data_IF_455515904671
#
_entry.id   IF_455515904671
#
_cell.length_a   1.000
_cell.length_b   1.000
_cell.length_c   1.000
_cell.angle_alpha   90.00
_cell.angle_beta   90.00
_cell.angle_gamma   90.00
#
_symmetry.space_group_name_H-M   'P 1'
#
loop_
_entity.id
_entity.type
_entity.pdbx_description
1 polymer ?
#
# COMPACT_ATOMS: atom_id res chain seq x y z
N UNK A 1 -25.50 44.83 79.41
CA UNK A 1 -24.60 43.18 78.04
C UNK A 1 -24.37 43.99 77.08
N UNK A 2 -23.20 43.30 77.24
CA UNK A 2 -22.00 43.52 76.43
C UNK A 2 -22.46 43.03 74.61
N UNK A 3 -21.05 43.27 73.60
CA UNK A 3 -20.36 44.89 73.96
C UNK A 3 -19.43 44.54 72.42
N UNK A 4 -19.13 45.49 71.52
CA UNK A 4 -18.07 45.63 70.67
C UNK A 4 -17.93 44.68 69.59
N UNK A 5 -17.74 45.54 68.44
CA UNK A 5 -16.18 44.71 67.16
C UNK A 5 -16.71 43.92 66.14
N UNK A 6 -15.69 44.97 65.28
CA UNK A 6 -15.63 44.48 63.68
C UNK A 6 -14.86 43.52 63.29
N UNK A 7 -14.76 42.99 61.98
CA UNK A 7 -13.73 42.73 61.48
C UNK A 7 -13.47 41.39 60.41
N UNK A 8 -13.31 41.31 58.78
CA UNK A 8 -13.12 40.49 58.11
C UNK A 8 -13.31 39.03 57.44
N UNK A 9 -13.39 39.59 55.78
CA UNK A 9 -12.86 38.78 54.66
C UNK A 9 -13.38 37.14 54.31
N UNK A 10 -13.98 37.05 52.88
CA UNK A 10 -14.06 36.28 52.17
C UNK A 10 -13.59 35.39 51.98
N UNK A 11 -14.82 34.34 51.64
CA UNK A 11 -14.10 32.67 50.80
C UNK A 11 -15.51 32.14 49.65
N UNK A 12 -15.47 32.41 48.25
CA UNK A 12 -15.58 32.07 47.70
C UNK A 12 -16.91 30.72 47.42
N UNK A 13 -18.14 30.57 46.51
CA UNK A 13 -17.78 29.86 45.10
C UNK A 13 -19.10 30.69 44.87
N UNK A 14 -18.85 31.60 43.95
CA UNK A 14 -20.53 31.55 42.62
C UNK A 14 -19.72 31.73 41.09
N UNK A 15 -19.51 30.60 40.62
CA UNK A 15 -19.18 30.25 39.04
C UNK A 15 -19.84 28.74 38.39
N UNK A 16 -20.78 28.70 38.64
CA UNK A 16 -20.39 27.09 37.84
C UNK A 16 -22.26 27.88 36.68
N UNK A 17 -22.11 27.02 35.50
CA UNK A 17 -22.91 27.96 34.45
C UNK A 17 -22.90 28.91 33.30
N UNK A 18 -21.42 28.80 33.14
CA UNK A 18 -21.24 29.47 31.50
C UNK A 18 -19.84 29.33 30.85
N UNK A 19 -19.70 27.75 30.63
CA UNK A 19 -18.75 27.44 29.44
C UNK A 19 -19.25 26.74 28.19
N UNK A 20 -19.62 26.87 27.40
CA UNK A 20 -18.25 27.21 26.05
C UNK A 20 -18.88 25.82 25.16
N UNK A 21 -19.26 26.09 23.74
CA UNK A 21 -19.61 25.35 22.23
C UNK A 21 -17.56 25.51 22.53
N UNK A 22 -16.98 24.40 22.87
CA UNK A 22 -15.98 24.14 22.04
C UNK A 22 -15.43 23.81 20.92
N UNK A 23 -15.82 24.72 19.94
CA UNK A 23 -15.18 24.54 18.34
C UNK A 23 -14.33 25.35 18.59
N UNK A 24 -12.75 25.07 19.23
CA UNK A 24 -11.87 24.95 18.61
C UNK A 24 -11.40 25.72 17.53
N UNK A 25 -12.17 26.96 16.48
CA UNK A 25 -11.63 27.34 15.60
C UNK A 25 -9.55 27.34 15.11
N UNK A 26 -9.60 26.73 13.96
CA UNK A 26 -7.88 25.99 14.11
C UNK A 26 -7.39 27.92 14.41
N UNK A 27 -6.24 28.26 14.71
CA UNK A 27 -6.02 29.65 15.10
C UNK A 27 -5.14 30.03 13.37
N UNK A 28 -5.02 30.55 12.71
CA UNK A 28 -4.51 30.85 11.39
C UNK A 28 -3.06 30.96 11.61
N UNK A 29 -2.48 30.02 11.05
CA UNK A 29 -0.80 30.00 10.96
C UNK A 29 -0.40 30.48 10.96
N UNK A 30 0.53 31.63 11.96
CA UNK A 30 1.46 32.75 11.84
C UNK A 30 2.83 32.52 10.42
N UNK A 31 2.59 33.52 10.49
CA UNK A 31 3.64 33.92 9.08
C UNK A 31 5.13 33.03 9.27
N UNK A 32 6.01 32.65 10.73
CA UNK A 32 6.94 32.28 10.96
C UNK A 32 6.20 30.63 10.42
N UNK A 33 5.33 30.05 11.11
CA UNK A 33 5.03 28.37 10.71
C UNK A 33 5.16 28.21 9.57
N UNK A 34 4.45 29.18 8.39
CA UNK A 34 3.82 29.30 7.02
C UNK A 34 5.67 28.81 6.60
N UNK A 35 6.75 30.13 6.37
CA UNK A 35 7.76 29.95 6.05
C UNK A 35 8.85 28.90 6.60
N UNK A 36 8.52 28.45 7.80
CA UNK A 36 9.08 26.88 8.22
C UNK A 36 8.29 25.41 7.95
N UNK A 37 7.46 25.74 7.77
CA UNK A 37 6.77 24.42 6.30
C UNK A 37 7.09 24.26 5.28
N UNK A 38 7.38 25.87 4.28
CA UNK A 38 8.14 25.65 3.07
C UNK A 38 9.51 25.71 2.97
N UNK A 39 10.33 25.39 4.16
CA UNK A 39 11.47 25.21 3.92
C UNK A 39 11.50 23.26 4.29
N UNK A 40 10.31 23.00 5.45
CA UNK A 40 10.39 21.55 5.44
C UNK A 40 9.98 20.95 4.19
N UNK A 41 9.07 20.78 3.63
CA UNK A 41 8.83 20.95 1.93
C UNK A 41 9.71 21.11 0.94
N UNK A 42 10.40 22.04 0.83
CA UNK A 42 11.49 22.00 0.04
C UNK A 42 12.82 21.33 0.46
N UNK A 43 13.29 20.90 1.17
CA UNK A 43 13.92 19.97 1.87
C UNK A 43 13.57 18.38 1.29
N UNK A 44 12.55 18.74 1.89
CA UNK A 44 11.80 17.02 1.33
C UNK A 44 12.31 16.73 0.08
N UNK A 45 11.42 17.23 -0.75
CA UNK A 45 11.53 17.50 -1.93
C UNK A 45 12.85 17.45 -2.08
N UNK A 46 14.23 18.00 -2.75
CA UNK A 46 15.73 18.10 -2.48
C UNK A 46 16.14 16.45 -2.14
N UNK A 47 15.04 15.56 -1.06
CA UNK A 47 15.88 14.22 -1.22
C UNK A 47 14.53 13.19 -1.67
N UNK A 48 14.04 13.67 -2.38
CA UNK A 48 12.99 12.41 -3.16
C UNK A 48 13.31 12.75 -5.02
N UNK A 49 13.42 13.75 -5.10
CA UNK A 49 13.50 14.30 -6.51
C UNK A 49 15.19 14.04 -6.95
N UNK A 50 15.14 13.19 -7.20
CA UNK A 50 16.87 13.18 -7.42
C UNK A 50 16.83 13.49 -8.85
N UNK A 51 18.24 13.55 -9.15
CA UNK A 51 18.79 14.54 -10.09
C UNK A 51 18.50 13.82 -11.46
N UNK A 52 17.72 14.14 -12.84
CA UNK A 52 17.04 13.60 -13.91
C UNK A 52 17.81 13.47 -15.17
N UNK A 53 18.64 12.59 -15.84
CA UNK A 53 18.87 12.94 -16.84
C UNK A 53 18.50 12.73 -18.53
N UNK A 54 16.69 12.02 -18.27
CA UNK A 54 16.04 12.65 -19.00
C UNK A 54 14.58 13.22 -18.32
N UNK A 55 13.27 13.89 -18.67
CA UNK A 55 11.96 13.20 -18.01
C UNK A 55 11.11 13.11 -19.05
N UNK A 56 10.27 12.76 -19.04
CA UNK A 56 9.50 12.07 -19.76
C UNK A 56 8.12 12.95 -19.30
N UNK A 57 6.85 13.67 -19.75
CA UNK A 57 5.23 14.13 -19.52
C UNK A 57 4.64 13.51 -19.70
N UNK A 58 3.60 12.63 -18.90
CA UNK A 58 2.62 11.85 -19.32
C UNK A 58 1.49 12.32 -19.72
N UNK A 59 0.93 11.89 -20.52
CA UNK A 59 -0.20 11.85 -20.98
C UNK A 59 -1.56 12.25 -19.66
N UNK A 60 -1.87 11.85 -18.69
CA UNK A 60 -1.97 11.80 -17.50
C UNK A 60 -1.86 12.81 -16.30
N UNK A 61 -0.94 13.60 -16.56
CA UNK A 61 -0.32 14.81 -16.51
C UNK A 61 1.16 14.48 -15.62
N UNK A 62 1.53 12.85 -15.25
CA UNK A 62 2.81 13.06 -14.64
C UNK A 62 3.52 13.08 -15.11
N UNK A 63 4.57 13.36 -14.36
CA UNK A 63 6.65 13.78 -14.71
C UNK A 63 6.82 12.81 -14.44
N UNK A 64 7.19 12.02 -15.49
CA UNK A 64 8.69 10.54 -15.05
C UNK A 64 10.17 11.35 -15.46
N UNK A 65 11.01 10.99 -14.24
CA UNK A 65 12.06 11.61 -14.26
C UNK A 65 12.66 10.29 -14.43
N UNK A 66 14.22 10.07 -15.54
CA UNK A 66 14.80 9.09 -15.72
C UNK A 66 16.05 9.64 -14.87
N UNK A 67 15.98 8.51 -13.55
CA UNK A 67 17.39 8.69 -12.91
C UNK A 67 18.20 7.64 -12.87
N UNK A 68 19.73 7.86 -12.89
CA UNK A 68 20.75 7.25 -13.11
C UNK A 68 20.33 5.94 -12.44
N UNK A 69 20.60 4.88 -12.84
CA UNK A 69 20.06 3.09 -11.73
C UNK A 69 21.22 3.68 -10.40
N UNK A 70 22.58 3.99 -9.86
CA UNK A 70 23.19 4.14 -9.44
C UNK A 70 22.83 5.97 -8.21
N UNK A 71 22.16 6.64 -8.42
CA UNK A 71 21.80 7.71 -7.57
C UNK A 71 20.12 7.55 -7.45
N UNK A 72 19.68 6.33 -7.23
CA UNK A 72 18.03 6.18 -6.56
C UNK A 72 17.86 6.18 -5.45
N UNK A 73 16.71 6.88 -5.16
CA UNK A 73 16.61 6.90 -3.74
C UNK A 73 16.94 5.56 -2.69
N UNK A 74 16.92 4.22 -3.29
CA UNK A 74 17.36 3.35 -2.77
C UNK A 74 19.15 3.50 -1.60
N UNK A 75 19.87 4.29 -2.05
CA UNK A 75 21.04 4.32 -1.54
C UNK A 75 21.21 5.53 -0.43
N UNK A 76 19.87 6.39 -0.06
CA UNK A 76 19.93 7.27 0.84
C UNK A 76 19.69 5.68 2.40
N UNK A 77 19.28 4.64 2.18
CA UNK A 77 19.24 4.13 3.59
C UNK A 77 21.09 3.81 3.77
N UNK A 78 21.27 3.82 5.11
CA UNK A 78 22.50 3.83 6.10
C UNK A 78 22.81 2.58 5.60
N UNK A 79 22.11 1.29 5.03
CA UNK A 79 22.69 -0.25 5.25
C UNK A 79 23.17 0.23 3.62
N UNK A 80 23.00 0.65 2.90
CA UNK A 80 22.90 0.76 1.15
C UNK A 80 23.86 1.35 0.95
N UNK A 81 24.44 2.24 1.14
CA UNK A 81 25.24 3.28 0.93
C UNK A 81 26.60 2.29 -0.53
N UNK A 82 27.19 1.71 -0.05
CA UNK A 82 27.83 0.88 -1.08
C UNK A 82 27.55 -0.47 -1.09
N UNK A 83 25.81 -0.33 -1.71
CA UNK A 83 25.46 -1.69 -2.42
C UNK A 83 25.78 -2.08 -3.86
N UNK A 84 26.04 -3.39 -4.08
CA UNK A 84 26.45 -3.41 -5.17
C UNK A 84 24.69 -4.41 -5.76
N UNK A 85 24.68 -3.22 -7.16
CA UNK A 85 22.79 -3.16 -8.03
C UNK A 85 23.40 -4.53 -8.48
N UNK A 86 22.12 -5.98 -7.96
CA UNK A 86 22.38 -7.16 -8.77
C UNK A 86 20.98 -7.09 -9.71
N UNK A 87 21.61 -7.17 -10.81
CA UNK A 87 20.60 -7.14 -12.51
C UNK A 87 20.02 -7.82 -12.39
N UNK A 88 19.97 -9.04 -11.90
CA UNK A 88 18.86 -10.31 -12.37
C UNK A 88 19.27 -10.85 -10.87
N UNK A 89 18.45 -11.95 -10.59
CA UNK A 89 18.26 -12.87 -9.70
C UNK A 89 19.07 -14.11 -9.88
N UNK A 90 19.60 -14.68 -9.32
CA UNK A 90 20.59 -15.96 -9.30
C UNK A 90 19.14 -17.00 -9.53
N UNK A 91 18.20 -17.17 -8.89
CA UNK A 91 17.52 -18.32 -9.20
C UNK A 91 16.03 -17.91 -8.80
N UNK A 92 15.66 -18.08 -10.39
CA UNK A 92 14.07 -17.79 -10.40
C UNK A 92 12.98 -19.14 -10.33
N UNK A 93 11.64 -18.67 -9.29
CA UNK A 93 11.01 -20.10 -8.98
C UNK A 93 11.19 -21.02 -9.61
N UNK A 94 10.73 -22.41 -9.23
CA UNK A 94 10.84 -23.42 -10.24
C UNK A 94 9.18 -23.79 -9.81
N UNK A 95 8.30 -24.95 -10.63
CA UNK A 95 7.38 -25.08 -9.99
C UNK A 95 6.33 -25.31 -10.99
N UNK A 96 4.74 -25.04 -10.77
CA UNK A 96 4.06 -25.11 -11.91
C UNK A 96 3.53 -23.13 -12.24
N UNK A 97 4.39 -23.45 -13.25
CA UNK A 97 4.09 -22.30 -14.64
C UNK A 97 2.82 -22.64 -15.28
N UNK A 98 1.42 -21.95 -14.93
CA UNK A 98 0.66 -21.66 -15.78
C UNK A 98 1.91 -20.43 -16.42
N UNK A 99 2.07 -20.66 -17.71
CA UNK A 99 2.27 -19.43 -18.46
C UNK A 99 0.61 -18.75 -18.90
N UNK A 100 0.84 -17.82 -18.80
CA UNK A 100 -0.41 -16.98 -18.53
C UNK A 100 -0.11 -16.71 -20.18
N UNK A 101 -0.75 -17.46 -21.42
CA UNK A 101 -0.67 -17.04 -22.84
C UNK A 101 -0.69 -15.82 -22.15
N UNK A 102 0.19 -15.23 -23.26
CA UNK A 102 0.75 -13.42 -23.31
C UNK A 102 -0.90 -12.83 -23.79
N UNK A 103 -1.81 -12.09 -22.63
CA UNK A 103 -2.66 -11.48 -22.50
C UNK A 103 -2.30 -10.75 -23.78
N UNK A 104 -3.87 -11.26 -24.58
CA UNK A 104 -3.70 -10.19 -26.02
C UNK A 104 -4.43 -9.18 -25.86
N UNK A 105 -3.78 -8.47 -24.70
CA UNK A 105 -3.66 -6.90 -24.37
C UNK A 105 -3.08 -6.96 -22.71
N UNK A 106 -1.91 -6.92 -23.03
CA UNK A 106 -1.04 -6.29 -21.86
C UNK A 106 -1.83 -5.08 -21.48
N UNK A 107 -1.44 -5.50 -19.69
CA UNK A 107 -0.89 -3.95 -19.34
C UNK A 107 -0.14 -3.43 -19.04
N UNK A 108 -0.06 -2.00 -19.83
CA UNK A 108 0.86 -0.91 -20.12
C UNK A 108 0.81 0.48 -18.48
N UNK A 109 2.02 1.28 -18.92
CA UNK A 109 1.61 2.14 -18.29
C UNK A 109 1.37 3.16 -19.39
N UNK A 110 0.31 4.37 -18.85
CA UNK A 110 0.35 5.78 -19.74
C UNK A 110 1.60 6.26 -19.88
N UNK A 111 2.51 6.55 -19.85
CA UNK A 111 3.58 7.15 -19.44
C UNK A 111 4.66 6.80 -20.74
N UNK A 112 4.06 5.48 -21.50
CA UNK A 112 4.78 4.84 -22.70
C UNK A 112 4.50 5.67 -23.75
N UNK A 113 3.73 6.33 -24.16
CA UNK A 113 2.88 7.04 -24.81
C UNK A 113 3.64 8.21 -25.74
N UNK A 114 4.40 8.50 -24.56
CA UNK A 114 5.19 9.82 -24.63
C UNK A 114 6.90 9.52 -24.57
N UNK A 115 7.31 8.31 -24.43
CA UNK A 115 8.50 7.35 -24.42
C UNK A 115 8.84 6.76 -23.35
N UNK A 116 10.20 6.31 -23.55
CA UNK A 116 10.64 5.10 -22.41
C UNK A 116 11.76 5.74 -21.87
N UNK A 117 12.48 5.19 -20.73
CA UNK A 117 13.82 5.58 -19.85
C UNK A 117 14.95 5.60 -20.83
N UNK A 118 15.97 5.94 -20.65
CA UNK A 118 17.45 5.54 -21.25
C UNK A 118 17.47 4.15 -20.31
N UNK A 119 18.60 3.39 -21.25
CA UNK A 119 19.75 2.57 -20.67
C UNK A 119 19.96 3.21 -19.43
N UNK A 120 20.66 1.96 -18.29
CA UNK A 120 20.91 2.65 -17.28
C UNK A 120 20.41 3.57 -15.97
N UNK A 121 18.72 3.69 -16.41
CA UNK A 121 18.01 4.79 -15.91
C UNK A 121 17.02 4.10 -15.00
N UNK A 122 16.53 4.32 -13.94
CA UNK A 122 14.93 4.12 -13.55
C UNK A 122 14.05 5.20 -13.64
N UNK A 123 12.77 4.94 -14.30
CA UNK A 123 11.62 5.73 -14.05
C UNK A 123 11.43 6.43 -12.90
N UNK A 124 11.17 7.48 -12.15
CA UNK A 124 10.65 7.52 -10.94
C UNK A 124 9.20 8.86 -11.33
N UNK A 125 8.49 8.82 -10.46
CA UNK A 125 7.49 9.70 -10.66
C UNK A 125 7.82 10.92 -9.97
N UNK A 126 7.72 12.06 -10.40
CA UNK A 126 8.05 13.25 -9.70
C UNK A 126 7.28 13.73 -8.85
N UNK A 127 7.68 13.95 -7.39
CA UNK A 127 7.02 14.78 -6.45
C UNK A 127 7.01 16.59 -6.41
N UNK A 128 5.48 16.61 -6.62
CA UNK A 128 5.36 18.43 -6.35
C UNK A 128 5.87 18.51 -5.49
N UNK A 129 5.30 19.93 -4.50
CA UNK A 129 5.19 20.82 -3.36
C UNK A 129 3.70 20.32 -3.12
N UNK A 130 2.46 20.67 -3.98
CA UNK A 130 1.55 20.07 -3.86
C UNK A 130 1.15 19.07 -2.92
N UNK A 131 1.78 18.02 -3.63
CA UNK A 131 1.50 16.63 -3.37
C UNK A 131 2.34 16.31 -1.82
N UNK A 132 2.97 16.97 -1.05
CA UNK A 132 3.64 17.27 0.23
C UNK A 132 2.25 18.02 1.36
N UNK A 133 1.98 18.87 0.64
CA UNK A 133 1.15 19.61 1.31
C UNK A 133 -0.17 19.24 1.29
N UNK A 134 -0.75 18.60 0.91
CA UNK A 134 -1.65 17.33 0.76
C UNK A 134 -1.98 16.87 1.84
N UNK A 135 -0.57 15.82 2.37
CA UNK A 135 -0.19 15.32 3.62
C UNK A 135 -0.49 16.19 4.58
N UNK A 136 -1.08 14.96 6.02
CA UNK A 136 -1.39 15.66 6.82
C UNK A 136 0.02 16.15 7.76
N UNK A 137 1.32 16.25 7.22
CA UNK A 137 2.65 16.80 7.67
C UNK A 137 3.27 16.27 6.95
N UNK A 138 5.06 17.20 6.83
CA UNK A 138 5.95 16.73 5.77
C UNK A 138 6.27 15.59 6.26
N UNK A 139 6.71 14.75 7.43
CA UNK A 139 7.28 13.96 8.38
C UNK A 139 6.45 12.83 7.87
N UNK A 140 5.09 12.86 7.55
CA UNK A 140 3.89 11.66 7.34
C UNK A 140 3.78 11.47 5.85
N UNK A 141 4.27 12.33 5.02
CA UNK A 141 4.09 12.15 3.52
C UNK A 141 4.76 10.58 3.14
N UNK A 142 3.61 10.05 2.22
CA UNK A 142 3.89 8.66 2.25
C UNK A 142 3.81 7.46 3.13
N UNK A 143 3.63 7.44 4.70
CA UNK A 143 3.81 6.57 5.49
C UNK A 143 2.75 6.28 6.18
N UNK A 144 2.53 4.98 5.95
CA UNK A 144 1.10 4.26 6.68
C UNK A 144 1.59 4.59 8.26
N UNK A 145 -0.06 4.52 8.65
CA UNK A 145 0.21 4.17 10.30
C UNK A 145 0.32 2.89 11.03
N UNK A 146 0.42 2.91 12.27
CA UNK A 146 0.70 2.05 12.85
C UNK A 146 -0.84 1.09 13.08
N UNK A 147 -0.76 -0.34 13.00
CA UNK A 147 -2.20 -1.05 12.54
C UNK A 147 -2.41 -1.05 11.46
N UNK A 148 -2.30 -1.09 10.43
CA UNK A 148 -2.62 -1.04 8.82
C UNK A 148 -2.82 -2.19 8.70
N UNK A 149 -2.11 -3.29 8.99
CA UNK A 149 -2.37 -4.75 8.78
C UNK A 149 -3.48 -5.30 9.84
N UNK A 150 -4.54 -6.30 8.83
CA UNK A 150 -5.74 -6.78 10.18
C UNK A 150 -4.89 -8.17 10.67
N UNK A 151 -4.43 -8.06 12.21
CA UNK A 151 -4.52 -8.94 12.59
C UNK A 151 -5.86 -10.19 13.15
N UNK A 152 -5.01 -11.35 12.84
CA UNK A 152 -6.10 -12.45 12.45
C UNK A 152 -6.50 -12.99 13.57
N UNK A 153 -5.56 -12.60 14.90
CA UNK A 153 -5.85 -12.89 16.31
C UNK A 153 -7.09 -12.12 17.17
N UNK A 154 -7.65 -10.86 16.80
CA UNK A 154 -8.85 -9.98 17.27
C UNK A 154 -10.60 -10.38 16.67
N UNK A 155 -10.33 -11.15 15.12
CA UNK A 155 -11.27 -11.64 14.71
C UNK A 155 -12.36 -11.92 15.21
N UNK A 156 -12.16 -12.79 16.33
CA UNK A 156 -13.43 -13.45 17.46
C UNK A 156 -13.49 -12.64 18.77
N UNK A 157 -13.36 -11.55 19.12
CA UNK A 157 -13.59 -10.70 20.29
C UNK A 157 -14.50 -10.03 19.76
N UNK A 158 -15.60 -9.86 20.09
CA UNK A 158 -16.62 -8.93 20.28
C UNK A 158 -16.75 -7.53 20.98
N UNK A 159 -16.37 -8.05 22.14
CA UNK A 159 -15.67 -6.66 22.61
C UNK A 159 -14.44 -5.75 22.31
N UNK A 160 -14.08 -6.37 21.33
CA UNK A 160 -12.51 -5.66 20.50
C UNK A 160 -13.42 -4.20 19.84
N UNK A 161 -13.37 -3.44 20.43
CA UNK A 161 -14.03 -1.77 19.42
C UNK A 161 -12.63 -1.62 18.65
N UNK A 162 -12.14 -3.03 17.80
CA UNK A 162 -11.00 -2.88 16.98
C UNK A 162 -12.27 -2.33 15.43
N UNK A 163 -12.58 -0.96 15.53
CA UNK A 163 -12.64 -0.33 14.29
C UNK A 163 -10.94 -0.16 14.09
N UNK A 164 -10.77 -1.00 13.34
CA UNK A 164 -9.11 -0.97 12.73
C UNK A 164 -9.32 0.33 12.19
N UNK A 165 -8.69 1.74 12.70
CA UNK A 165 -8.97 3.17 12.39
C UNK A 165 -8.63 3.37 10.96
N UNK A 166 -10.33 3.08 10.06
CA UNK A 166 -10.62 3.53 8.75
C UNK A 166 -10.66 2.56 7.87
N UNK A 167 -9.61 1.50 8.22
CA UNK A 167 -9.44 0.41 7.44
C UNK A 167 -10.39 -0.65 7.66
N UNK A 168 -10.74 -1.52 6.11
CA UNK A 168 -11.61 -2.46 5.96
C UNK A 168 -11.54 -3.29 4.88
N UNK A 169 -11.45 -4.61 4.94
CA UNK A 169 -10.78 -5.52 4.27
C UNK A 169 -10.92 -6.37 3.96
N UNK A 170 -10.95 -7.46 2.73
CA UNK A 170 -11.68 -8.83 2.05
C UNK A 170 -10.73 -9.41 1.43
N UNK A 171 -9.96 -10.04 2.18
CA UNK A 171 -8.51 -10.94 2.09
C UNK A 171 -8.54 -12.27 2.24
N UNK A 172 -7.83 -12.88 1.27
CA UNK A 172 -7.37 -14.46 2.24
C UNK A 172 -6.34 -14.55 2.60
N UNK A 173 -5.98 -15.40 3.49
CA UNK A 173 -4.61 -15.61 4.37
C UNK A 173 -4.60 -16.87 4.47
N UNK A 174 -2.98 -16.98 4.02
CA UNK A 174 -2.52 -18.19 4.57
C UNK A 174 -1.20 -18.42 5.77
N UNK A 175 -1.04 -19.13 6.37
CA UNK A 175 -0.28 -18.75 7.65
C UNK A 175 0.94 -20.56 6.81
N UNK A 176 1.86 -20.16 6.57
CA UNK A 176 2.78 -21.33 5.84
C UNK A 176 4.14 -20.98 6.99
N UNK A 177 4.92 -22.08 7.05
CA UNK A 177 5.39 -22.41 7.99
C UNK A 177 7.17 -22.16 7.46
N UNK A 178 8.01 -21.28 7.28
CA UNK A 178 9.16 -20.78 6.36
C UNK A 178 8.53 -20.18 5.21
N UNK A 179 7.57 -19.54 4.35
CA UNK A 179 7.57 -18.97 3.43
C UNK A 179 8.69 -17.98 2.59
N UNK A 180 9.04 -18.30 1.42
CA UNK A 180 9.75 -17.39 0.80
C UNK A 180 9.33 -16.38 -0.59
N UNK A 181 8.05 -16.35 -0.42
CA UNK A 181 7.63 -15.66 -1.28
C UNK A 181 6.03 -16.08 -1.83
N UNK A 182 4.97 -15.18 -2.87
CA UNK A 182 4.46 -15.57 -3.49
C UNK A 182 3.85 -14.91 -4.68
N UNK A 183 3.34 -15.92 -5.52
CA UNK A 183 2.99 -14.88 -7.24
C UNK A 183 1.28 -15.01 -7.27
N UNK A 184 0.58 -14.02 -7.48
CA UNK A 184 -0.80 -14.00 -7.91
C UNK A 184 -0.79 -13.47 -8.86
N UNK A 185 -1.53 -13.62 -9.41
CA UNK A 185 -2.63 -13.06 -10.61
C UNK A 185 -3.36 -12.00 -10.55
N UNK A 186 -3.55 -10.59 -10.78
CA UNK A 186 -4.45 -9.71 -10.13
C UNK A 186 -4.95 -8.81 -11.04
N UNK A 187 -6.49 -9.09 -11.27
CA UNK A 187 -7.28 -8.30 -12.18
C UNK A 187 -7.39 -6.67 -11.98
N UNK A 188 -7.55 -6.08 -13.11
CA UNK A 188 -7.37 -4.30 -12.42
C UNK A 188 -8.70 -3.49 -13.00
N UNK A 189 -9.22 -2.94 -12.08
CA UNK A 189 -9.94 -2.25 -11.83
C UNK A 189 -9.83 -0.65 -11.36
N UNK A 190 -10.97 0.55 -11.70
CA UNK A 190 -10.89 1.78 -10.95
C UNK A 190 -12.03 1.82 -10.32
N UNK A 191 -11.77 1.24 -8.97
CA UNK A 191 -12.84 1.47 -7.62
C UNK A 191 -13.23 3.60 -7.83
N UNK A 192 -14.88 3.63 -7.63
CA UNK A 192 -14.99 4.58 -7.34
C UNK A 192 -14.23 5.17 -5.65
N UNK A 193 -14.11 6.43 -5.67
CA UNK A 193 -13.83 6.84 -4.59
C UNK A 193 -14.49 7.86 -3.68
N UNK A 194 -15.54 7.24 -2.52
CA UNK A 194 -16.41 8.07 -2.35
C UNK A 194 -16.14 9.20 -1.61
N UNK A 195 -14.81 9.38 -0.96
CA UNK A 195 -14.09 11.13 -0.24
C UNK A 195 -12.62 11.24 -0.51
N UNK A 196 -12.39 12.50 -0.79
CA UNK A 196 -11.12 12.73 -1.05
C UNK A 196 -9.73 12.14 -0.60
N UNK A 197 -9.86 11.51 0.87
CA UNK A 197 -8.94 11.04 1.61
C UNK A 197 -8.88 9.66 1.75
N UNK A 198 -10.06 8.92 0.84
CA UNK A 198 -9.91 7.70 0.96
C UNK A 198 -9.10 6.87 -0.06
N UNK A 199 -8.98 5.71 0.31
CA UNK A 199 -7.98 4.58 -1.02
C UNK A 199 -9.14 3.21 -1.21
N UNK A 200 -8.79 3.18 -2.14
CA UNK A 200 -8.94 1.70 -2.59
C UNK A 200 -7.49 0.90 -3.14
N UNK A 201 -7.67 -0.07 -2.56
CA UNK A 201 -5.95 -0.89 -3.12
C UNK A 201 -6.89 -2.65 -3.58
N UNK A 202 -5.60 -3.34 -3.87
CA UNK A 202 -5.59 -4.59 -3.76
C UNK A 202 -4.31 -5.29 -3.97
N UNK A 203 -3.37 -6.15 -3.30
CA UNK A 203 -2.55 -6.33 -3.12
C UNK A 203 -2.16 -7.81 -2.63
N UNK A 204 -0.95 -8.33 -2.45
CA UNK A 204 -0.38 -9.11 -1.97
C UNK A 204 0.39 -8.46 -0.65
N UNK A 205 0.71 -9.26 0.81
CA UNK A 205 1.03 -8.99 1.97
C UNK A 205 1.68 -9.83 2.16
N UNK A 206 3.63 -10.01 2.43
CA UNK A 206 4.55 -10.91 3.18
C UNK A 206 4.94 -10.36 4.19
N UNK A 207 4.59 -11.37 5.43
CA UNK A 207 4.57 -10.81 6.50
C UNK A 207 5.34 -11.58 7.66
N UNK A 208 6.17 -11.02 8.13
CA UNK A 208 7.26 -11.71 9.23
C UNK A 208 7.31 -11.25 10.69
N UNK A 209 7.40 -11.53 11.84
CA UNK A 209 7.43 -10.77 13.33
C UNK A 209 5.73 -10.61 13.45
N UNK A 210 6.18 -9.67 14.37
CA UNK A 210 4.99 -9.30 15.19
C UNK A 210 4.53 -7.74 15.82
N UNK A 211 3.45 -7.27 15.63
CA UNK A 211 3.38 -5.99 15.93
C UNK A 211 3.77 -5.74 17.92
N UNK A 212 3.91 -6.72 18.38
CA UNK A 212 4.58 -6.60 19.69
C UNK A 212 6.00 -6.70 19.72
N UNK A 213 6.56 -5.28 20.38
CA UNK A 213 8.21 -4.60 20.52
C UNK A 213 8.13 -4.53 19.21
N UNK A 214 7.35 -4.08 18.29
CA UNK A 214 7.90 -2.70 16.92
C UNK A 214 8.62 -3.51 15.85
N UNK A 215 8.30 -5.18 15.98
CA UNK A 215 9.70 -5.78 15.04
C UNK A 215 8.54 -6.90 13.65
N UNK A 216 7.04 -5.95 13.59
CA UNK A 216 6.83 -6.52 12.24
C UNK A 216 7.14 -5.99 11.25
N UNK A 217 7.57 -7.06 10.38
CA UNK A 217 8.16 -7.03 8.75
C UNK A 217 7.42 -6.64 7.57
N UNK A 218 7.06 -6.18 6.86
CA UNK A 218 6.64 -6.35 5.83
C UNK A 218 6.65 -6.34 4.15
N UNK A 219 5.92 -6.94 3.40
CA UNK A 219 6.73 -6.20 1.79
C UNK A 219 5.14 -6.52 1.44
N UNK A 220 4.86 -5.33 0.42
CA UNK A 220 3.76 -5.10 -0.06
C UNK A 220 3.95 -4.85 -1.74
N UNK A 221 3.03 -5.18 -2.09
CA UNK A 221 3.03 -4.57 -4.13
C UNK A 221 1.62 -5.23 -4.34
N UNK A 222 1.38 -4.28 -5.21
CA UNK A 222 0.10 -4.44 -5.74
C UNK A 222 -0.70 -3.12 -6.63
N UNK A 223 -1.86 -2.67 -6.76
CA UNK A 223 -2.25 -1.60 -7.10
C UNK A 223 -3.54 -0.64 -6.77
N UNK A 224 -3.22 0.55 -6.87
CA UNK A 224 -4.31 1.71 -5.60
C UNK A 224 -5.27 2.72 -6.55
N UNK A 225 -6.01 2.96 -5.98
CA UNK A 225 -6.46 4.08 -6.08
C UNK A 225 -6.55 5.64 -4.94
N UNK A 226 -5.93 6.46 -5.28
CA UNK A 226 -5.77 7.10 -4.37
C UNK A 226 -5.37 8.43 -4.46
N UNK A 227 -6.63 8.96 -4.74
CA UNK A 227 -6.54 10.48 -5.15
C UNK A 227 -6.13 11.29 -4.38
N UNK A 228 -5.90 11.13 -3.44
CA UNK A 228 -5.02 12.60 -2.21
C UNK A 228 -3.59 12.19 -2.11
N UNK A 229 -3.15 11.35 -2.47
CA UNK A 229 -1.75 10.82 -3.13
C UNK A 229 -1.05 10.92 -4.17
N UNK A 230 -2.24 10.70 -5.31
CA UNK A 230 -1.67 10.99 -6.59
C UNK A 230 -2.34 12.24 -7.18
N UNK A 231 -3.80 12.86 -6.67
CA UNK A 231 -4.03 13.93 -7.38
C UNK A 231 -4.82 13.36 -8.93
N UNK A 232 -5.16 11.83 -9.06
CA UNK A 232 -6.23 10.97 -9.80
C UNK A 232 -7.24 10.38 -9.34
N UNK A 233 -7.92 9.55 -9.87
CA UNK A 233 -8.87 8.45 -9.68
C UNK A 233 -7.84 7.44 -10.99
N UNK A 234 -6.30 7.32 -11.08
CA UNK A 234 -6.10 6.83 -11.65
C UNK A 234 -5.65 5.20 -11.11
N UNK A 235 -5.81 3.79 -11.85
CA UNK A 235 -5.27 2.95 -10.73
C UNK A 235 -3.81 2.73 -11.30
N UNK A 236 -3.16 2.77 -10.28
CA UNK A 236 -1.00 2.87 -10.22
C UNK A 236 -0.67 1.60 -9.59
N UNK A 237 0.05 1.13 -9.98
CA UNK A 237 1.04 0.49 -9.23
C UNK A 237 1.72 0.76 -8.01
N UNK A 238 1.54 -0.32 -7.13
CA UNK A 238 2.34 0.61 -5.68
C UNK A 238 3.07 -0.76 -5.26
N UNK A 239 4.09 -0.05 -4.43
CA UNK A 239 4.96 -0.76 -3.48
C UNK A 239 5.04 -0.22 -1.91
N UNK A 240 4.48 -0.92 -0.83
CA UNK A 240 5.07 -0.52 0.58
C UNK A 240 6.22 -1.74 1.28
N UNK A 241 6.74 -1.00 1.95
CA UNK A 241 7.81 -2.24 3.31
C UNK A 241 7.64 -1.54 4.23
N UNK A 242 8.03 -2.38 5.29
CA UNK A 242 8.17 -2.09 6.51
C UNK A 242 9.12 -2.96 7.70
N UNK A 243 10.51 -2.56 8.21
CA UNK A 243 10.70 -3.44 8.90
C UNK A 243 10.24 -3.19 10.51
N UNK A 244 9.29 -2.02 10.95
CA UNK A 244 9.26 -1.68 12.25
C UNK A 244 7.85 -1.35 12.62
N UNK A 245 6.99 -2.24 12.00
CA UNK A 245 5.65 -2.35 12.69
C UNK A 245 4.66 -0.68 11.71
N UNK A 246 5.60 -0.31 10.46
CA UNK A 246 4.82 0.91 10.55
C UNK A 246 5.12 1.98 11.79
N UNK A 247 6.21 2.06 12.28
CA UNK A 247 6.95 3.20 13.56
C UNK A 247 7.20 4.00 12.32
N UNK A 248 8.93 3.16 12.04
CA UNK A 248 9.43 4.60 11.34
C UNK A 248 10.00 4.61 10.00
N UNK A 249 9.58 3.13 9.92
CA UNK A 249 10.30 2.84 8.09
C UNK A 249 9.31 2.29 7.45
N UNK A 250 9.61 2.90 6.22
CA UNK A 250 8.33 2.34 5.24
C UNK A 250 7.93 3.50 4.67
N UNK A 251 7.41 3.58 3.48
CA UNK A 251 6.37 4.72 2.79
C UNK A 251 5.98 4.40 1.32
N UNK A 252 5.19 4.73 0.55
CA UNK A 252 4.44 4.05 -0.19
C UNK A 252 5.63 4.33 -1.56
N UNK A 253 6.26 3.61 -2.27
CA UNK A 253 6.72 3.82 -3.45
C UNK A 253 8.27 4.10 -3.20
N UNK A 254 8.77 4.73 -3.70
CA UNK A 254 10.35 5.46 -4.18
C UNK A 254 10.54 6.44 -3.09
N UNK A 255 9.49 6.84 -2.12
CA UNK A 255 9.79 7.94 -1.15
C UNK A 255 9.95 8.02 -0.79
N UNK A 256 10.93 6.25 0.29
CA UNK A 256 11.70 6.10 0.99
C UNK A 256 12.77 5.39 0.42
N UNK A 257 14.06 5.12 1.03
CA UNK A 257 14.90 4.38 0.44
C UNK A 257 14.77 2.99 0.85
N UNK A 258 15.63 1.96 0.36
CA UNK A 258 15.20 1.04 0.68
C UNK A 258 15.39 -0.53 -0.36
N UNK A 259 14.26 0.14 -1.13
CA UNK A 259 13.85 -0.57 -2.62
C UNK A 259 14.76 -0.61 -3.35
N UNK A 260 15.70 -1.25 -4.33
CA UNK A 260 16.55 -0.97 -5.53
C UNK A 260 16.05 -1.58 -6.53
N UNK A 261 15.07 -0.46 -7.39
CA UNK A 261 14.93 -0.73 -8.95
C UNK A 261 15.81 -0.67 -9.81
N UNK A 262 15.81 -1.45 -10.60
CA UNK A 262 16.50 -2.30 -12.08
C UNK A 262 16.23 -1.68 -13.24
N UNK A 263 14.65 -1.56 -13.77
CA UNK A 263 13.97 -1.65 -14.62
C UNK A 263 14.27 0.08 -15.29
N UNK A 264 14.28 -0.12 -16.01
CA UNK A 264 13.54 1.07 -16.90
C UNK A 264 12.64 1.63 -18.02
N UNK A 265 11.44 0.28 -17.54
CA UNK A 265 10.20 0.43 -18.29
C UNK A 265 8.75 0.43 -17.61
N UNK A 266 9.39 0.39 -15.91
CA UNK A 266 8.32 0.36 -15.08
C UNK A 266 8.28 1.68 -14.25
N UNK A 267 7.57 2.18 -14.27
CA UNK A 267 7.27 3.57 -12.88
C UNK A 267 6.61 3.01 -12.27
N UNK A 268 7.09 2.86 -10.60
CA UNK A 268 6.41 2.44 -9.60
C UNK A 268 5.63 4.10 -9.16
N UNK A 269 4.57 3.64 -8.84
CA UNK A 269 3.30 4.83 -8.96
C UNK A 269 2.57 4.91 -10.20
N UNK A 270 3.44 5.08 -11.22
CA UNK A 270 2.39 4.89 -12.49
C UNK A 270 1.41 4.71 -12.89
N UNK A 271 0.90 4.98 -13.99
CA UNK A 271 -0.70 4.63 -13.80
C UNK A 271 -0.62 3.33 -14.69
N UNK A 272 -1.84 2.53 -14.63
CA UNK A 272 -1.77 0.81 -15.12
C UNK A 272 -2.74 1.47 -15.84
N UNK A 273 -2.96 1.07 -17.72
CA UNK A 273 -3.71 0.30 -18.64
C UNK A 273 -3.79 -0.55 -19.30
N UNK A 274 -4.79 -1.24 -20.15
CA UNK A 274 -6.29 -0.63 -19.67
C UNK A 274 -6.94 -1.22 -18.15
N UNK A 275 -8.45 -1.04 -17.91
CA UNK A 275 -8.62 -1.35 -16.92
C UNK A 275 -10.07 -2.40 -17.16
N UNK A 276 -10.46 -2.99 -16.08
CA UNK A 276 -11.74 -4.00 -16.59
C UNK A 276 -12.98 -3.70 -16.79
N UNK A 277 -14.18 -3.97 -17.13
CA UNK A 277 -15.50 -3.37 -17.34
C UNK A 277 -16.10 -4.48 -16.98
N UNK A 278 -17.11 -3.76 -15.86
CA UNK A 278 -17.92 -5.04 -15.48
C UNK A 278 -19.23 -5.76 -16.80
N UNK A 279 -19.24 -6.99 -16.89
CA UNK A 279 -19.50 -8.27 -17.46
C UNK A 279 -19.11 -7.90 -18.96
N UNK A 280 -17.89 -7.32 -19.21
CA UNK A 280 -16.97 -6.93 -20.18
C UNK A 280 -15.66 -7.24 -20.32
N UNK A 281 -14.56 -6.75 -20.82
CA UNK A 281 -13.01 -7.30 -21.25
C UNK A 281 -12.77 -7.12 -19.61
N UNK A 282 -11.16 -7.67 -19.27
CA UNK A 282 -11.03 -8.27 -18.48
C UNK A 282 -9.28 -8.52 -18.61
N UNK A 283 -9.06 -7.54 -17.37
CA UNK A 283 -7.12 -7.56 -17.45
C UNK A 283 -7.00 -7.56 -16.07
N UNK A 284 -5.81 -7.98 -16.46
CA UNK A 284 -5.03 -8.89 -15.48
C UNK A 284 -3.65 -9.03 -15.47
N UNK A 285 -2.85 -8.88 -14.46
CA UNK A 285 -1.39 -9.04 -14.91
C UNK A 285 -0.30 -9.72 -13.20
N UNK A 286 -0.01 -10.51 -13.59
CA UNK A 286 0.81 -11.28 -13.03
C UNK A 286 1.95 -10.12 -11.18
N UNK A 287 1.98 -10.70 -10.37
CA UNK A 287 3.30 -9.98 -9.68
C UNK A 287 3.83 -11.44 -8.60
N UNK A 288 4.83 -11.43 -8.49
CA UNK A 288 5.84 -12.36 -8.10
C UNK A 288 6.58 -11.24 -6.90
N UNK A 289 6.83 -11.71 -6.29
CA UNK A 289 7.87 -11.73 -4.88
C UNK A 289 8.21 -12.83 -4.16
N UNK A 290 10.03 -12.76 -4.47
CA UNK A 290 10.38 -14.03 -3.92
C UNK A 290 11.55 -13.52 -3.19
N UNK A 291 12.45 -14.40 -2.62
CA UNK A 291 13.54 -13.80 -1.61
C UNK A 291 14.43 -15.02 -2.58
N UNK A 292 15.62 -14.80 -2.58
CA UNK A 292 16.76 -15.57 -3.67
C UNK A 292 17.15 -15.98 -2.77
N UNK A 293 17.14 -17.55 -3.06
CA UNK A 293 18.27 -18.66 -2.06
C UNK A 293 19.72 -18.21 -1.75
N UNK A 294 20.04 -17.85 -2.75
CA UNK A 294 21.93 -17.57 -2.93
C UNK A 294 21.81 -16.01 -2.42
N UNK A 295 21.37 -14.93 -2.89
CA UNK A 295 21.75 -13.86 -2.49
C UNK A 295 20.78 -12.96 -1.14
N UNK A 296 19.34 -13.80 -1.29
CA UNK A 296 18.92 -13.68 0.09
C UNK A 296 17.62 -12.05 0.13
N UNK A 297 18.07 -11.28 -1.32
CA UNK A 297 17.16 -10.37 -1.99
C UNK A 297 15.73 -10.75 -1.96
N UNK A 298 14.78 -9.59 -1.80
CA UNK A 298 13.53 -10.11 -1.93
C UNK A 298 13.44 -8.79 -3.14
N UNK A 299 13.19 -10.10 -4.32
CA UNK A 299 12.79 -9.66 -5.76
C UNK A 299 11.19 -9.66 -6.11
N UNK A 300 10.88 -8.67 -6.60
CA UNK A 300 10.19 -8.26 -7.21
C UNK A 300 9.84 -8.13 -8.77
N UNK A 301 9.17 -9.02 -9.31
CA UNK A 301 8.97 -9.05 -10.94
C UNK A 301 7.32 -8.67 -11.00
N UNK A 302 7.15 -8.03 -12.34
CA UNK A 302 5.52 -7.88 -12.60
C UNK A 302 5.32 -8.08 -14.51
N UNK A 303 4.78 -9.50 -14.43
CA UNK A 303 4.18 -9.55 -15.78
C UNK A 303 5.91 -10.69 -16.10
N UNK A 304 6.50 -10.12 -16.93
CA UNK A 304 8.03 -10.78 -17.62
C UNK A 304 8.64 -9.72 -16.87
N UNK A 305 8.16 -8.99 -16.66
CA UNK A 305 9.49 -7.62 -15.82
C UNK A 305 9.99 -7.20 -14.70
N UNK A 306 11.49 -8.04 -14.07
CA UNK A 306 11.77 -7.87 -13.49
C UNK A 306 12.49 -6.09 -12.63
N UNK A 307 11.21 -5.88 -11.52
CA UNK A 307 10.86 -4.37 -11.50
C UNK A 307 12.43 -4.21 -10.49
N UNK A 308 12.80 -4.90 -9.32
CA UNK A 308 14.09 -4.32 -8.76
C UNK A 308 13.80 -5.32 -7.40
N UNK A 309 14.13 -5.07 -5.96
CA UNK A 309 14.30 -5.72 -5.08
C UNK A 309 14.76 -5.06 -3.30
N UNK A 310 14.08 -5.67 -2.91
CA UNK A 310 14.86 -5.04 -1.23
C UNK A 310 16.04 -6.17 -0.51
N UNK A 311 16.76 -5.74 -0.50
CA UNK A 311 18.38 -6.47 0.02
C UNK A 311 17.69 -6.64 1.78
N UNK A 312 17.88 -7.99 2.12
CA UNK A 312 17.25 -8.70 3.08
C UNK A 312 17.74 -8.14 4.33
N UNK A 313 19.10 -7.08 4.07
CA UNK A 313 20.10 -6.58 5.25
C UNK A 313 18.94 -5.70 6.08
N UNK A 314 17.78 -4.92 5.36
CA UNK A 314 17.09 -3.88 5.98
C UNK A 314 15.81 -4.80 6.75
N UNK A 315 15.65 -5.97 6.91
CA UNK A 315 14.87 -6.78 7.33
C UNK A 315 15.27 -7.25 8.64
N UNK A 316 14.18 -7.89 9.58
CA UNK A 316 14.67 -8.79 10.37
C UNK A 316 14.50 -10.14 10.51
N UNK A 317 12.81 -10.43 10.40
CA UNK A 317 12.18 -11.40 10.17
C UNK A 317 12.01 -11.88 8.57
N UNK A 318 11.86 -10.78 7.82
CA UNK A 318 12.15 -11.48 6.34
C UNK A 318 13.56 -11.12 6.29
N UNK A 319 14.52 -10.98 6.67
CA UNK A 319 15.79 -11.67 6.60
C UNK A 319 16.03 -12.93 6.78
N UNK A 320 15.37 -13.55 7.25
CA UNK A 320 14.80 -15.21 6.65
C UNK A 320 14.22 -15.51 6.49
N UNK A 321 12.56 -15.59 6.97
CA UNK A 321 11.46 -16.30 5.68
C UNK A 321 10.14 -15.27 6.33
N UNK A 322 9.29 -15.69 5.48
CA UNK A 322 7.48 -14.92 6.01
C UNK A 322 7.02 -16.24 6.82
N UNK A 323 5.97 -15.68 7.45
CA UNK A 323 5.06 -16.63 8.37
C UNK A 323 3.66 -16.82 7.97
N UNK A 324 3.48 -15.54 6.95
CA UNK A 324 1.78 -15.18 6.75
C UNK A 324 1.69 -14.43 5.80
N UNK A 325 1.40 -15.16 4.30
CA UNK A 325 0.69 -14.69 3.02
C UNK A 325 0.16 -14.27 3.15
N UNK A 326 -0.57 -12.67 2.23
CA UNK A 326 -1.94 -12.80 2.23
C UNK A 326 -2.47 -11.87 0.56
N UNK A 327 -3.65 -11.68 0.70
CA UNK A 327 -3.94 -11.62 -1.16
C UNK A 327 -5.48 -10.64 -0.70
N UNK A 328 -5.61 -9.58 -1.63
CA UNK A 328 -6.91 -9.53 -1.61
C UNK A 328 -6.91 -7.89 -1.62
N UNK A 329 -8.32 -7.30 -1.23
CA UNK A 329 -8.71 -5.82 -1.00
C UNK A 329 -8.20 -5.15 0.37
N UNK A 330 -8.10 -3.68 0.63
CA UNK A 330 -7.93 -2.99 1.15
C UNK A 330 -8.82 -1.77 1.23
N UNK A 331 -9.44 -1.14 1.89
CA UNK A 331 -10.17 0.02 1.85
C UNK A 331 -9.28 0.47 3.18
N UNK A 332 -8.98 2.39 2.84
CA UNK A 332 -9.21 3.10 4.29
C UNK A 332 -9.92 4.19 4.12
N UNK A 333 -10.91 4.92 5.27
CA UNK A 333 -11.39 6.41 4.91
C UNK A 333 -11.25 6.71 6.58
N UNK A 334 -10.60 8.17 6.34
CA UNK A 334 -10.42 8.78 7.79
C UNK A 334 -11.43 9.08 8.63
N UNK A 335 -12.64 9.36 7.88
CA UNK A 335 -13.81 9.77 8.35
C UNK A 335 -15.13 8.60 9.17
N UNK A 336 -15.73 9.77 10.25
CA UNK A 336 -16.51 8.85 10.81
C UNK A 336 -17.27 8.19 10.16
N UNK A 337 -17.90 6.64 10.12
CA UNK A 337 -19.27 5.81 9.25
C UNK A 337 -18.76 5.47 8.13
N UNK A 338 -19.19 5.20 7.70
CA UNK A 338 -19.41 3.57 6.27
C UNK A 338 -18.88 4.73 5.42
N UNK A 339 -18.02 4.09 4.71
CA UNK A 339 -17.95 4.95 2.96
C UNK A 339 -18.76 4.51 1.63
N UNK A 340 -18.58 5.01 1.12
CA UNK A 340 -19.06 4.81 -0.18
C UNK A 340 -17.59 4.22 -1.57
N UNK A 341 -16.91 4.19 -0.87
CA UNK A 341 -15.52 3.96 -1.47
C UNK A 341 -15.83 2.14 -1.85
N UNK A 342 -15.59 1.87 -3.31
CA UNK A 342 -15.60 1.08 -4.16
C UNK A 342 -14.64 0.19 -3.49
N UNK A 343 -14.61 -1.35 -3.01
CA UNK A 343 -13.73 -2.39 -3.12
C UNK A 343 -13.04 -2.96 -4.07
N UNK A 344 -12.52 -3.26 -5.29
CA UNK A 344 -12.14 -3.79 -6.20
C UNK A 344 -12.65 -3.35 -7.69
N UNK A 345 -13.79 -3.89 -8.27
CA UNK A 345 -14.61 -3.57 -8.96
C UNK A 345 -15.88 -2.88 -8.12
N UNK A 346 -16.28 -3.04 -6.96
CA UNK A 346 -17.51 -2.31 -6.05
C UNK A 346 -18.46 -3.25 -6.17
N UNK A 347 -18.43 -4.68 -6.85
CA UNK A 347 -19.25 -5.90 -6.63
C UNK A 347 -18.94 -6.87 -5.89
N UNK A 348 -19.79 -7.30 -5.03
CA UNK A 348 -19.63 -8.44 -4.25
C UNK A 348 -19.56 -9.72 -4.96
N UNK A 349 -18.18 -10.46 -4.40
CA UNK A 349 -17.78 -12.20 -4.71
C UNK A 349 -18.45 -12.87 -5.42
N UNK A 350 -19.78 -12.88 -5.11
CA UNK A 350 -21.28 -13.93 -5.49
C UNK A 350 -21.24 -13.61 -6.87
N UNK A 351 -21.34 -12.43 -7.75
CA UNK A 351 -21.38 -11.87 -8.65
C UNK A 351 -19.99 -12.91 -10.06
N UNK A 352 -18.90 -13.25 -9.25
CA UNK A 352 -18.00 -13.92 -9.87
C UNK A 352 -17.44 -13.46 -11.22
N UNK A 353 -16.54 -14.31 -12.12
CA UNK A 353 -15.42 -13.78 -12.95
C UNK A 353 -16.20 -12.82 -13.54
N UNK A 354 -15.41 -11.65 -14.52
CA UNK A 354 -15.93 -10.69 -15.27
C UNK A 354 -16.85 -9.19 -14.46
N UNK A 355 -17.33 -9.97 -13.23
CA UNK A 355 -18.18 -8.90 -12.30
C UNK A 355 -17.18 -8.25 -11.12
N UNK A 356 -17.14 -9.36 -10.21
CA UNK A 356 -16.18 -9.45 -9.23
C UNK A 356 -14.53 -9.20 -9.40
N UNK A 357 -13.93 -8.54 -8.46
CA UNK A 357 -12.79 -8.51 -8.36
C UNK A 357 -12.21 -9.42 -8.31
N UNK A 358 -10.71 -9.78 -8.76
CA UNK A 358 -10.60 -11.34 -8.44
C UNK A 358 -8.98 -11.48 -8.34
N UNK A 359 -8.40 -12.15 -7.50
CA UNK A 359 -6.99 -12.87 -7.59
C UNK A 359 -7.08 -14.09 -7.84
N UNK A 360 -6.02 -14.50 -8.86
CA UNK A 360 -6.77 -16.38 -8.96
C UNK A 360 -4.69 -16.65 -9.34
N UNK A 361 -4.59 -17.48 -9.74
CA UNK A 361 -3.74 -18.19 -9.79
C UNK A 361 -2.66 -17.96 -8.46
N UNK A 362 -2.92 -18.00 -7.23
CA UNK A 362 -2.60 -17.70 -5.92
C UNK A 362 -1.35 -19.04 -5.79
N UNK A 363 -0.49 -18.50 -5.65
CA UNK A 363 0.73 -19.93 -5.04
C UNK A 363 1.86 -19.20 -4.43
N UNK A 364 2.66 -20.40 -3.69
CA UNK A 364 3.70 -19.89 -2.39
C UNK A 364 4.42 -20.02 -2.75
N UNK A 365 6.28 -19.21 -2.71
CA UNK A 365 7.44 -19.89 -2.93
C UNK A 365 7.66 -20.62 -1.85
N UNK A 366 7.91 -21.98 -1.29
CA UNK A 366 8.35 -22.52 -0.50
C UNK A 366 10.19 -22.67 -0.20
N UNK A 367 10.48 -23.50 0.43
CA UNK A 367 11.82 -23.30 0.93
C UNK A 367 13.08 -23.16 0.09
N UNK A 368 12.46 -24.72 -0.91
CA UNK A 368 13.20 -25.51 -1.84
C UNK A 368 13.05 -24.22 -3.37
N UNK A 369 12.33 -22.94 -3.29
CA UNK A 369 12.20 -22.37 -4.23
C UNK A 369 11.62 -22.81 -5.23
N UNK A 370 10.48 -23.23 -4.91
CA UNK A 370 9.08 -24.03 -5.93
C UNK A 370 8.01 -23.25 -5.21
N UNK A 371 7.42 -23.03 -6.28
CA UNK A 371 5.90 -22.40 -6.64
C UNK A 371 5.11 -23.79 -6.23
N UNK A 372 4.27 -23.34 -5.67
CA UNK A 372 3.28 -24.56 -4.84
C UNK A 372 1.74 -23.58 -4.83
N UNK A 373 0.42 -24.44 -5.25
CA UNK A 373 -0.82 -24.18 -4.14
C UNK A 373 -0.94 -23.58 -2.66
N UNK A 374 -0.87 -22.72 -2.21
CA UNK A 374 -1.21 -22.44 -0.70
C UNK A 374 -1.93 -23.42 -0.48
N UNK A 375 -1.50 -23.76 1.38
CA UNK A 375 -2.69 -24.57 1.94
C UNK A 375 -3.19 -24.05 2.60
N UNK A 376 -4.19 -23.97 3.39
CA UNK A 376 -5.12 -23.35 4.49
C UNK A 376 -5.77 -22.44 4.52
N UNK A 377 -5.96 -22.28 3.04
CA UNK A 377 -6.59 -20.59 2.64
C UNK A 377 -7.79 -20.47 3.86
N UNK A 378 -7.32 -19.35 4.29
CA UNK A 378 -8.84 -18.61 5.21
C UNK A 378 -9.47 -17.22 4.79
N UNK A 379 -10.74 -17.19 4.74
CA UNK A 379 -11.15 -15.67 4.58
C UNK A 379 -10.99 -14.58 5.37
N UNK A 380 -10.84 -13.34 5.21
CA UNK A 380 -11.14 -12.32 6.45
C UNK A 380 -12.11 -11.21 5.66
N UNK A 381 -13.29 -10.50 6.41
CA UNK A 381 -13.86 -9.68 6.00
C UNK A 381 -14.76 -9.42 7.73
N UNK A 382 -14.15 -7.41 7.59
CA UNK A 382 -15.30 -7.88 8.99
C UNK A 382 -15.99 -7.04 8.59
N UNK A 383 -17.01 -6.34 7.90
CA UNK A 383 -18.45 -6.09 7.73
C UNK A 383 -18.59 -6.61 6.58
N UNK A 384 -19.39 -7.91 6.38
CA UNK A 384 -18.95 -9.07 4.71
C UNK A 384 -20.95 -8.24 3.78
N UNK A 385 -21.41 -7.46 4.58
CA UNK A 385 -22.53 -6.36 4.28
C UNK A 385 -21.95 -5.76 2.99
N UNK A 386 -20.93 -4.89 3.81
CA UNK A 386 -20.05 -3.51 3.28
C UNK A 386 -19.02 -4.03 2.00
N UNK A 387 -18.58 -5.07 2.71
CA UNK A 387 -16.88 -6.34 1.57
C UNK A 387 -17.36 -7.26 2.21
N UNK A 388 -16.84 -7.92 1.00
CA UNK A 388 -16.74 -9.46 1.31
C UNK A 388 -15.96 -10.28 0.39
N UNK A 389 -15.24 -11.70 0.88
CA UNK A 389 -14.83 -12.20 0.13
C UNK A 389 -15.11 -13.65 0.14
N UNK A 390 -15.02 -14.26 -1.21
CA UNK A 390 -15.40 -15.64 -1.00
C UNK A 390 -13.71 -16.84 -2.06
N UNK A 391 -13.35 -17.72 -1.51
CA UNK A 391 -12.29 -18.56 -2.13
C UNK A 391 -12.65 -19.32 -2.53
N UNK A 392 -12.07 -20.03 -3.59
CA UNK A 392 -12.15 -21.48 -4.41
C UNK A 392 -10.91 -22.11 -4.91
N UNK A 393 -10.89 -23.32 -5.63
CA UNK A 393 -9.83 -23.94 -6.41
C UNK A 393 -10.36 -24.39 -7.61
N UNK A 394 -10.30 -23.97 -8.86
CA UNK A 394 -10.93 -24.36 -10.15
C UNK A 394 -9.39 -24.94 -11.06
N UNK A 395 -9.69 -25.82 -12.09
CA UNK A 395 -8.89 -25.88 -13.09
C UNK A 395 -8.03 -24.80 -13.45
N UNK A 396 -8.99 -23.58 -14.07
CA UNK A 396 -8.82 -22.52 -14.80
C UNK A 396 -8.45 -21.14 -14.21
N UNK A 397 -8.55 -20.98 -12.61
CA UNK A 397 -8.28 -19.65 -11.88
C UNK A 397 -7.24 -20.67 -11.03
N UNK A 398 -6.48 -21.77 -10.72
CA UNK A 398 -5.85 -22.01 -9.44
C UNK A 398 -6.69 -21.76 -8.84
N UNK A 399 -6.01 -21.63 -7.18
CA UNK A 399 -6.81 -20.81 -5.70
C UNK A 399 -6.93 -19.65 -6.33
N UNK A 400 -8.13 -19.30 -6.31
CA UNK A 400 -8.51 -18.01 -6.11
C UNK A 400 -9.14 -17.17 -5.13
N UNK A 401 -9.48 -16.08 -5.07
CA UNK A 401 -10.71 -15.01 -4.31
C UNK A 401 -11.22 -14.14 -5.63
N UNK A 402 -12.68 -14.18 -5.18
CA UNK A 402 -13.41 -13.03 -5.63
C UNK A 402 -13.74 -12.38 -4.36
N UNK A 403 -13.56 -10.84 -4.25
CA UNK A 403 -13.64 -10.30 -3.59
C UNK A 403 -14.29 -8.67 -4.22
N UNK A 404 -14.43 -7.53 -2.65
CA UNK A 404 -15.09 -6.46 -3.26
C UNK A 404 -16.49 -6.04 -2.87
N UNK A 405 -16.84 -5.01 -3.11
CA UNK A 405 -18.05 -5.06 -2.51
C UNK A 405 -18.38 -3.26 -2.44
N UNK A 406 -19.38 -2.22 -2.88
CA UNK A 406 -19.60 -1.16 -2.80
C UNK A 406 -19.26 0.00 -1.45
N UNK A 407 -19.21 -0.68 -0.68
CA UNK A 407 -19.14 -0.24 0.90
C UNK A 407 -20.63 -0.07 1.52
N UNK A 408 -20.94 1.17 1.44
CA UNK A 408 -22.42 2.12 2.03
C UNK A 408 -23.19 1.50 0.55
N UNK A 409 -24.39 0.60 1.70
CA UNK A 409 -25.49 0.10 1.05
C UNK A 409 -26.50 -0.06 1.60
N UNK A 410 -27.93 -0.55 0.82
CA UNK A 410 -28.93 -0.73 2.08
C UNK A 410 -28.80 -1.61 3.05
N UNK A 411 -27.58 -2.86 3.34
CA UNK A 411 -27.25 -3.93 4.23
C UNK A 411 -25.97 -3.12 4.72
N UNK A 412 -25.57 -2.04 4.25
CA UNK A 412 -24.19 -1.73 5.20
C UNK A 412 -24.55 -0.15 5.28
N UNK A 413 -25.55 0.28 6.09
CA UNK A 413 -25.96 1.56 6.47
C UNK A 413 -24.56 2.77 6.54
#
# INVERSE_FOLDING_TARGET
MAATRACLVVLVVALTFLCLDGRAAAAPATAGSLAQRRQEVQSLLRRLNKPALATIQSPDGDVIDCVHISKQPAFDHPLLKNHTIQMRPSYHPGGIYHNSNIAPHPITQTWHQNGKCPKNTIPIRRTNEDDVLRAISVDRYGKKRPGSIPNTSSINDPNTSNIMSGHQYAIASSNVDKCHGTKATFNLWQPTIGRDNDFSLTQLWIVGGSYEGNDLNTIEAGWQVYPNFYKDNNPRLFIYWTRDAYESTGCYNLKCSGFVQMNNQIAIGGTLSPVSTYGGAQYDFDILVWKDPKEGNWWLQMGSDYVGYWPSSIFTYLADSASTIQWGGEIASSDLGQTSTDMGSGHFPEEGFGKASHVKNIQVVDSSNILKPPSDVTTIAGQRSCYNVHNGISDNLGTYIFYGGPGKNSNCP
#
